data_IF_882383027325
#
_entry.id   IF_882383027325
#
_cell.length_a   1.000
_cell.length_b   1.000
_cell.length_c   1.000
_cell.angle_alpha   90.00
_cell.angle_beta   90.00
_cell.angle_gamma   90.00
#
_symmetry.space_group_name_H-M   'P 1'
#
loop_
_entity.id
_entity.type
_entity.pdbx_description
1 polymer ?
#
# COMPACT_ATOMS: atom_id res chain seq x y z
N UNK A 1 -12.52 -16.22 18.39
CA UNK A 1 -11.25 -16.80 17.35
C UNK A 1 -10.55 -15.40 16.52
N UNK A 2 -10.93 -14.75 16.08
CA UNK A 2 -9.78 -13.59 15.37
C UNK A 2 -9.93 -12.25 16.58
N UNK A 3 -11.00 -12.12 17.54
CA UNK A 3 -10.94 -11.60 18.45
C UNK A 3 -9.31 -12.43 19.52
N UNK A 4 -9.28 -13.19 19.47
CA UNK A 4 -8.01 -13.87 20.29
C UNK A 4 -7.21 -13.65 19.28
N UNK A 5 -6.60 -13.62 17.79
CA UNK A 5 -6.11 -12.90 17.13
C UNK A 5 -5.53 -12.15 17.31
N UNK A 6 -6.38 -10.69 17.19
CA UNK A 6 -6.21 -9.16 17.74
C UNK A 6 -5.57 -9.05 18.96
N UNK A 7 -6.52 -10.19 20.03
CA UNK A 7 -5.71 -9.85 21.29
C UNK A 7 -4.86 -10.16 21.58
N UNK A 8 -4.34 -11.27 21.01
CA UNK A 8 -2.87 -12.30 21.24
C UNK A 8 -1.82 -11.53 20.84
N UNK A 9 -2.16 -10.78 19.49
CA UNK A 9 -1.05 -10.28 18.61
C UNK A 9 -0.60 -8.74 19.70
N UNK A 10 -1.88 -8.06 19.94
CA UNK A 10 -1.70 -7.02 20.55
C UNK A 10 -0.83 -7.37 21.69
N UNK A 11 -1.36 -8.41 22.68
CA UNK A 11 -0.74 -8.73 23.84
C UNK A 11 0.97 -9.17 23.64
N UNK A 12 1.14 -9.63 22.47
CA UNK A 12 2.24 -10.06 22.38
C UNK A 12 3.57 -8.46 21.90
N UNK A 13 2.42 -7.82 21.06
CA UNK A 13 3.41 -6.60 21.07
C UNK A 13 3.67 -6.18 22.62
N UNK A 14 2.35 -5.45 23.13
CA UNK A 14 2.47 -5.27 24.43
C UNK A 14 3.68 -5.71 24.94
N UNK A 15 3.79 -6.69 24.85
CA UNK A 15 5.03 -7.14 25.61
C UNK A 15 6.49 -7.11 25.29
N UNK A 16 6.34 -6.68 23.67
CA UNK A 16 7.27 -6.53 23.30
C UNK A 16 7.97 -4.69 23.82
N UNK A 17 6.81 -4.13 23.41
CA UNK A 17 6.87 -2.57 23.79
C UNK A 17 7.22 -2.28 25.22
N UNK A 18 6.73 -2.92 26.52
CA UNK A 18 6.70 -2.72 27.63
C UNK A 18 8.18 -3.52 28.21
N UNK A 19 8.73 -4.14 27.61
CA UNK A 19 9.90 -4.75 27.84
C UNK A 19 11.32 -3.99 28.12
N UNK A 20 11.87 -3.77 29.05
CA UNK A 20 13.09 -3.43 29.30
C UNK A 20 14.21 -3.57 28.47
N UNK A 21 14.63 -4.76 28.27
CA UNK A 21 15.08 -5.45 26.88
C UNK A 21 15.21 -6.41 26.65
N UNK A 22 15.12 -6.54 24.71
CA UNK A 22 15.23 -7.73 24.30
C UNK A 22 16.15 -8.61 23.90
N UNK A 23 15.89 -9.53 24.65
CA UNK A 23 16.64 -10.70 24.55
C UNK A 23 15.96 -12.08 23.64
N UNK A 24 16.98 -13.02 23.46
CA UNK A 24 16.23 -14.08 22.45
C UNK A 24 15.35 -14.74 23.03
N UNK A 25 15.03 -15.12 24.53
CA UNK A 25 14.13 -15.58 24.82
C UNK A 25 12.52 -14.96 24.67
N UNK A 26 12.62 -13.48 24.55
CA UNK A 26 11.62 -12.62 24.30
C UNK A 26 11.23 -13.11 23.02
N UNK A 27 12.13 -13.23 22.07
CA UNK A 27 11.68 -13.01 20.64
C UNK A 27 11.12 -14.74 20.13
N UNK A 28 11.99 -15.25 21.06
CA UNK A 28 11.24 -16.93 20.89
C UNK A 28 9.64 -17.02 21.56
N UNK A 29 9.28 -15.98 22.62
CA UNK A 29 8.14 -16.16 23.36
C UNK A 29 6.71 -15.74 22.35
N UNK A 30 7.62 -14.28 21.86
CA UNK A 30 7.04 -13.82 20.53
C UNK A 30 6.59 -14.71 19.43
N UNK A 31 7.54 -15.37 18.78
CA UNK A 31 7.42 -16.38 17.87
C UNK A 31 6.24 -16.84 18.22
N UNK A 32 6.78 -17.81 19.27
CA UNK A 32 5.42 -18.71 19.82
C UNK A 32 3.74 -18.43 19.88
N UNK A 33 3.55 -16.96 20.43
CA UNK A 33 2.57 -16.48 20.58
C UNK A 33 1.94 -15.71 19.45
N UNK A 34 3.31 -15.76 18.53
CA UNK A 34 2.49 -15.22 16.96
C UNK A 34 2.38 -16.38 16.26
N UNK A 35 2.47 -18.05 16.15
CA UNK A 35 2.55 -18.83 15.49
C UNK A 35 0.62 -19.52 16.28
N UNK A 36 0.63 -19.24 17.62
CA UNK A 36 -0.64 -19.71 18.40
C UNK A 36 -2.12 -18.89 17.61
N UNK A 37 -1.61 -17.65 17.29
CA UNK A 37 -2.82 -16.44 17.01
C UNK A 37 -2.64 -16.69 15.61
N UNK A 38 -1.79 -16.91 14.70
CA UNK A 38 -1.75 -17.39 13.38
C UNK A 38 -2.73 -18.60 13.37
N UNK A 39 -2.23 -19.60 14.18
CA UNK A 39 -2.72 -20.98 13.86
C UNK A 39 -4.17 -21.08 14.38
N UNK A 40 -4.57 -20.43 15.39
CA UNK A 40 -6.08 -20.06 15.95
C UNK A 40 -7.09 -19.35 15.06
N UNK A 41 -6.36 -18.21 13.29
CA UNK A 41 -6.84 -17.94 12.64
C UNK A 41 -7.14 -18.84 11.33
N UNK A 42 -6.31 -20.04 11.64
CA UNK A 42 -6.27 -21.18 10.54
C UNK A 42 -5.90 -20.47 8.93
N UNK A 43 -4.50 -19.55 9.41
CA UNK A 43 -3.51 -19.27 8.50
C UNK A 43 -2.56 -20.63 8.50
N UNK A 44 -2.16 -21.11 6.97
CA UNK A 44 -1.71 -22.63 6.66
C UNK A 44 -0.51 -22.29 7.83
N UNK A 45 -0.24 -23.82 8.38
CA UNK A 45 0.93 -24.16 9.03
C UNK A 45 2.29 -23.81 8.32
N UNK A 46 2.15 -24.40 7.34
CA UNK A 46 3.74 -23.77 6.47
C UNK A 46 4.08 -22.22 6.56
N UNK A 47 3.01 -21.57 6.12
CA UNK A 47 3.18 -20.03 6.10
C UNK A 47 3.31 -19.25 7.14
N UNK A 48 2.63 -19.87 8.03
CA UNK A 48 3.24 -19.61 9.89
C UNK A 48 4.12 -19.98 10.09
N UNK A 49 5.19 -21.16 10.28
CA UNK A 49 6.27 -21.36 10.24
C UNK A 49 7.56 -20.56 9.54
N UNK A 50 7.30 -20.67 8.10
CA UNK A 50 7.88 -19.64 7.69
C UNK A 50 8.10 -18.33 7.79
N UNK A 51 6.63 -17.83 8.00
CA UNK A 51 7.06 -16.41 8.52
C UNK A 51 7.58 -16.11 9.93
N UNK A 52 7.24 -17.13 11.26
CA UNK A 52 8.03 -17.17 12.47
C UNK A 52 9.41 -17.13 12.38
N UNK A 53 9.85 -18.46 11.22
CA UNK A 53 11.47 -18.27 11.10
C UNK A 53 12.06 -17.28 10.53
N UNK A 54 11.51 -16.62 9.73
CA UNK A 54 12.13 -14.85 9.29
C UNK A 54 11.91 -14.05 10.02
N UNK A 55 10.99 -14.16 10.98
CA UNK A 55 11.05 -13.04 12.14
C UNK A 55 12.11 -13.26 13.23
N UNK A 56 12.06 -14.28 13.46
CA UNK A 56 12.93 -14.51 14.60
C UNK A 56 14.63 -14.48 14.30
N UNK A 57 14.80 -15.08 12.80
CA UNK A 57 15.90 -14.78 12.22
C UNK A 57 16.63 -13.31 12.27
N UNK A 58 15.53 -12.48 11.53
CA UNK A 58 15.76 -11.28 11.04
C UNK A 58 15.72 -10.38 12.68
N UNK A 59 14.73 -10.64 13.66
CA UNK A 59 14.46 -10.51 14.73
C UNK A 59 16.08 -10.59 15.75
N UNK A 60 16.84 -11.51 15.49
CA UNK A 60 18.32 -11.79 16.08
C UNK A 60 19.35 -11.59 14.88
N UNK A 61 19.40 -11.18 14.33
CA UNK A 61 20.98 -10.50 12.72
C UNK A 61 20.52 -9.82 12.37
N UNK A 62 19.31 -8.85 12.27
CA UNK A 62 19.79 -7.55 11.72
C UNK A 62 19.79 -6.82 13.01
N UNK A 63 21.41 -5.67 12.66
CA UNK A 63 21.45 -4.94 13.35
C UNK A 63 20.36 -3.49 12.97
N UNK A 64 19.52 -2.67 14.36
CA UNK A 64 18.93 -2.07 13.99
C UNK A 64 19.39 -0.85 13.42
N UNK A 65 18.80 -0.48 12.30
CA UNK A 65 19.58 1.37 11.72
C UNK A 65 19.46 2.21 12.81
N UNK A 66 20.82 3.18 12.36
CA UNK A 66 20.65 4.15 13.04
C UNK A 66 20.06 5.22 13.60
N UNK A 67 19.73 5.16 14.75
CA UNK A 67 18.93 6.14 15.43
C UNK A 67 16.83 5.72 15.52
N UNK A 68 17.14 4.22 15.00
CA UNK A 68 15.65 3.42 15.43
C UNK A 68 16.30 2.44 16.42
N UNK A 69 15.23 2.34 17.69
CA UNK A 69 15.14 1.98 18.80
C UNK A 69 14.96 0.26 18.17
N UNK A 70 15.48 -0.86 18.98
CA UNK A 70 15.76 -2.01 18.65
C UNK A 70 14.22 -2.66 18.52
N UNK A 71 13.79 -2.28 19.31
CA UNK A 71 11.79 -2.50 20.02
C UNK A 71 11.13 -2.28 18.65
N UNK A 72 11.30 -0.79 18.07
CA UNK A 72 10.88 -0.29 16.67
C UNK A 72 10.97 -0.90 15.42
N UNK A 73 12.18 -1.79 15.54
CA UNK A 73 12.89 -2.33 14.55
C UNK A 73 12.37 -4.09 14.36
N UNK A 74 12.02 -4.40 15.05
CA UNK A 74 11.38 -5.56 15.60
C UNK A 74 9.79 -5.21 15.03
N UNK A 75 9.24 -4.16 15.22
CA UNK A 75 7.77 -4.25 14.86
C UNK A 75 7.69 -3.81 13.87
N UNK A 76 8.79 -2.97 13.12
CA UNK A 76 8.84 -3.10 11.72
C UNK A 76 9.18 -4.67 11.35
N UNK A 77 9.78 -5.45 11.34
CA UNK A 77 10.02 -6.60 11.07
C UNK A 77 8.58 -7.72 10.97
N UNK A 78 8.19 -7.73 12.05
CA UNK A 78 6.89 -8.15 12.04
C UNK A 78 6.03 -7.79 11.24
N UNK A 79 5.66 -6.49 11.25
CA UNK A 79 4.46 -5.94 10.52
C UNK A 79 5.09 -6.20 8.79
N UNK A 80 6.07 -6.39 8.70
CA UNK A 80 6.95 -6.89 7.17
C UNK A 80 6.22 -8.31 6.83
N UNK A 81 6.08 -9.07 7.79
CA UNK A 81 6.17 -10.85 7.71
C UNK A 81 4.30 -10.50 7.81
N UNK A 82 3.75 -9.92 8.72
CA UNK A 82 2.57 -10.18 8.28
C UNK A 82 2.26 -9.41 6.60
N UNK A 83 2.46 -8.61 6.46
CA UNK A 83 2.24 -7.86 5.19
C UNK A 83 2.47 -9.09 4.12
N UNK A 84 3.31 -10.08 3.72
CA UNK A 84 3.96 -10.92 3.14
C UNK A 84 2.45 -11.78 3.11
N UNK A 85 2.13 -12.22 3.78
CA UNK A 85 0.65 -12.92 3.64
C UNK A 85 -0.18 -12.62 3.29
N UNK A 86 -0.24 -11.03 3.17
CA UNK A 86 -1.28 -10.57 1.86
C UNK A 86 -0.88 -10.60 0.62
N UNK A 87 0.17 -11.13 0.62
CA UNK A 87 0.94 -10.56 -1.06
C UNK A 87 1.50 -9.84 -1.15
N UNK A 88 2.03 -9.05 -0.35
CA UNK A 88 2.75 -8.20 -1.07
C UNK A 88 4.56 -8.78 -0.51
N UNK A 89 5.25 -8.90 -1.24
CA UNK A 89 6.87 -8.82 -1.29
C UNK A 89 7.53 -7.62 -0.69
N UNK A 90 8.76 -7.99 -0.84
CA UNK A 90 9.37 -6.44 -0.39
C UNK A 90 9.94 -5.57 -0.83
N UNK A 91 9.91 -5.71 -2.16
CA UNK A 91 9.65 -4.65 -3.40
C UNK A 91 8.53 -3.79 -3.54
N UNK A 92 7.58 -4.72 -3.69
CA UNK A 92 6.13 -3.96 -3.34
C UNK A 92 5.61 -3.38 -1.86
N UNK A 93 6.47 -3.42 -0.88
CA UNK A 93 6.14 -3.15 0.57
C UNK A 93 6.86 -1.34 0.76
N UNK A 94 7.95 -1.69 -0.33
CA UNK A 94 9.42 -0.30 -0.22
C UNK A 94 8.33 0.61 -1.07
N UNK A 95 7.55 0.44 -2.10
CA UNK A 95 6.80 1.49 -3.22
C UNK A 95 5.07 1.16 -2.50
N UNK A 96 4.78 0.51 -1.78
CA UNK A 96 3.18 0.89 -1.75
C UNK A 96 2.75 2.00 -0.66
N UNK A 97 3.61 2.54 0.04
CA UNK A 97 3.66 3.64 0.85
C UNK A 97 4.06 5.13 0.52
N UNK A 98 4.91 4.92 -0.45
CA UNK A 98 5.38 6.05 -1.19
C UNK A 98 4.73 6.80 -2.67
N UNK A 99 4.23 5.56 -3.16
CA UNK A 99 3.35 5.68 -4.48
C UNK A 99 2.18 5.92 -4.07
N UNK A 100 1.45 7.52 -3.92
CA UNK A 100 0.38 8.23 -4.30
C UNK A 100 0.45 8.28 -5.58
N UNK A 101 1.39 7.92 -6.36
CA UNK A 101 1.54 8.41 -7.71
C UNK A 101 2.02 7.52 -8.88
N UNK A 102 1.18 6.44 -9.49
CA UNK A 102 1.68 5.90 -10.63
C UNK A 102 2.25 4.50 -10.71
N UNK A 103 1.44 3.55 -10.00
CA UNK A 103 1.94 2.03 -10.14
C UNK A 103 0.40 1.78 -9.76
N UNK A 104 -0.14 1.32 -11.54
CA UNK A 104 -1.57 1.01 -11.49
C UNK A 104 -1.02 -0.36 -10.45
N UNK A 105 -2.62 -0.27 -9.75
CA UNK A 105 -2.38 -1.78 -8.96
C UNK A 105 -2.90 -2.97 -9.75
N UNK A 106 -4.00 -2.58 -11.31
CA UNK A 106 -4.16 -3.49 -11.57
C UNK A 106 -3.37 -2.79 -13.43
N UNK A 107 -2.77 -3.94 -14.01
CA UNK A 107 -2.05 -3.92 -14.87
C UNK A 107 -3.15 -4.17 -15.98
N UNK A 108 -3.66 -3.00 -16.79
CA UNK A 108 -4.77 -2.85 -18.20
C UNK A 108 -3.64 -2.91 -19.30
N UNK A 109 -4.22 -3.46 -20.43
CA UNK A 109 -3.30 -2.79 -21.37
C UNK A 109 -4.49 -1.91 -22.53
N UNK A 110 -3.45 -0.50 -22.66
CA UNK A 110 -4.16 0.69 -23.08
C UNK A 110 -4.61 0.71 -24.11
N UNK A 111 -4.08 -0.95 -25.22
CA UNK A 111 -4.58 -0.74 -26.85
C UNK A 111 -5.45 -1.62 -27.05
N UNK A 112 -6.33 -2.08 -25.93
CA UNK A 112 -7.19 -3.10 -26.10
C UNK A 112 -8.23 -2.95 -25.30
N UNK A 113 -9.32 -3.84 -25.40
CA UNK A 113 -10.45 -3.60 -23.87
C UNK A 113 -9.99 -4.76 -22.95
N UNK A 114 -10.23 -4.72 -21.76
CA UNK A 114 -9.49 -5.73 -20.94
C UNK A 114 -11.22 -6.17 -20.07
N UNK A 115 -11.06 -7.52 -19.43
CA UNK A 115 -12.06 -7.97 -18.93
C UNK A 115 -11.71 -8.69 -18.58
N UNK A 116 -12.80 -8.09 -16.96
CA UNK A 116 -12.47 -8.56 -15.55
C UNK A 116 -13.46 -9.47 -15.26
N UNK A 117 -13.09 -11.20 -14.51
CA UNK A 117 -14.29 -11.73 -14.52
C UNK A 117 -14.46 -12.05 -12.81
N UNK A 118 -15.63 -12.05 -12.10
CA UNK A 118 -15.81 -11.86 -10.60
C UNK A 118 -16.18 -12.95 -10.28
N UNK A 119 -15.61 -13.52 -9.57
CA UNK A 119 -16.09 -14.77 -9.13
C UNK A 119 -16.37 -14.96 -7.30
N UNK A 120 -17.49 -15.66 -6.64
CA UNK A 120 -17.34 -15.85 -5.25
C UNK A 120 -17.87 -16.26 -5.18
N UNK A 121 -18.27 -16.59 -3.91
CA UNK A 121 -19.70 -17.38 -2.88
C UNK A 121 -20.67 -16.85 -2.85
N UNK A 122 -22.00 -17.19 -2.85
CA UNK A 122 -23.63 -16.42 -2.74
C UNK A 122 -22.93 -15.79 -1.50
N UNK A 123 -23.91 -14.49 -1.51
CA UNK A 123 -24.04 -13.97 -0.61
C UNK A 123 -22.88 -13.02 -0.23
N UNK A 124 -21.47 -13.17 -0.92
CA UNK A 124 -20.03 -12.20 -0.58
C UNK A 124 -20.33 -10.94 -1.23
N UNK A 125 -21.33 -10.36 -1.67
CA UNK A 125 -21.81 -8.93 -2.28
C UNK A 125 -20.93 -8.96 -3.76
N UNK A 126 -20.52 -9.38 -4.81
CA UNK A 126 -20.07 -9.74 -6.10
C UNK A 126 -20.65 -8.31 -6.93
N UNK A 127 -22.44 -8.62 -6.96
CA UNK A 127 -23.15 -7.56 -7.98
C UNK A 127 -23.20 -5.96 -7.31
N UNK A 128 -22.90 -6.06 -5.85
CA UNK A 128 -22.03 -4.98 -5.23
C UNK A 128 -21.10 -4.02 -5.54
N UNK A 129 -19.77 -5.10 -5.28
CA UNK A 129 -18.54 -4.85 -5.56
C UNK A 129 -18.04 -5.04 -7.56
N UNK A 130 -19.17 -5.08 -8.08
CA UNK A 130 -19.31 -5.07 -9.38
C UNK A 130 -19.02 -3.57 -9.75
N UNK A 131 -20.59 -2.97 -9.22
CA UNK A 131 -21.06 -1.55 -9.29
C UNK A 131 -20.24 -0.80 -8.49
N UNK A 132 -19.26 -0.90 -7.46
CA UNK A 132 -18.24 -0.01 -7.32
C UNK A 132 -17.04 0.06 -7.81
N UNK A 133 -16.88 -1.12 -8.24
CA UNK A 133 -15.58 -1.32 -9.02
C UNK A 133 -15.11 -0.74 -10.45
N UNK A 134 -16.45 -0.46 -10.77
CA UNK A 134 -16.99 0.41 -12.02
C UNK A 134 -17.29 1.64 -12.36
N UNK A 135 -17.55 2.21 -10.77
CA UNK A 135 -17.42 4.00 -10.11
C UNK A 135 -15.93 3.87 -9.90
N UNK A 136 -15.03 3.18 -9.42
CA UNK A 136 -13.75 3.27 -8.83
C UNK A 136 -12.95 3.54 -10.25
N UNK A 137 -13.33 2.28 -11.20
CA UNK A 137 -12.47 2.53 -12.20
C UNK A 137 -13.12 3.96 -13.17
N UNK A 138 -14.19 4.00 -13.59
CA UNK A 138 -14.86 5.29 -13.77
C UNK A 138 -14.01 6.38 -13.39
N UNK A 139 -13.61 6.94 -12.45
CA UNK A 139 -13.26 8.25 -11.28
C UNK A 139 -11.76 7.93 -12.03
N UNK A 140 -11.13 6.77 -12.19
CA UNK A 140 -9.56 6.60 -12.37
C UNK A 140 -9.15 6.72 -14.11
N UNK A 141 -10.61 7.28 -15.22
CA UNK A 141 -10.29 7.85 -16.07
C UNK A 141 -10.86 6.70 -17.64
N UNK A 142 -11.46 5.54 -17.23
CA UNK A 142 -11.49 4.36 -17.48
C UNK A 142 -13.21 4.09 -18.08
N UNK A 143 -13.21 3.95 -19.50
CA UNK A 143 -15.12 3.61 -19.58
C UNK A 143 -15.51 1.94 -19.57
N UNK A 144 -16.20 2.14 -18.51
CA UNK A 144 -16.75 0.73 -18.24
C UNK A 144 -18.28 -0.07 -18.77
N UNK A 145 -17.57 -0.99 -19.13
CA UNK A 145 -19.00 -1.78 -19.05
C UNK A 145 -19.45 -3.10 -18.75
N UNK A 146 -20.68 -3.42 -18.11
CA UNK A 146 -20.67 -4.65 -17.59
C UNK A 146 -21.59 -5.50 -18.19
N UNK A 147 -21.24 -6.80 -17.93
CA UNK A 147 -22.44 -7.68 -18.40
C UNK A 147 -23.09 -8.45 -17.49
N UNK A 148 -24.41 -8.82 -16.74
CA UNK A 148 -24.29 -9.65 -15.67
C UNK A 148 -24.83 -10.83 -16.37
N UNK A 149 -23.97 -12.03 -15.57
CA UNK A 149 -24.28 -13.47 -15.71
C UNK A 149 -24.73 -14.08 -14.72
N UNK A 150 -26.11 -13.56 -14.22
CA UNK A 150 -26.15 -14.01 -12.68
C UNK A 150 -27.33 -14.60 -13.06
N UNK A 151 -27.75 -15.34 -13.71
CA UNK A 151 -29.14 -16.56 -14.10
C UNK A 151 -29.91 -16.99 -13.27
N UNK A 152 -29.37 -17.55 -12.33
CA UNK A 152 -29.90 -17.78 -11.17
C UNK A 152 -30.40 -17.50 -9.74
N UNK A 153 -30.39 -16.11 -9.78
CA UNK A 153 -30.76 -15.64 -8.36
C UNK A 153 -31.78 -14.42 -9.47
N UNK A 154 -33.20 -14.54 -9.06
CA UNK A 154 -34.14 -13.54 -9.23
C UNK A 154 -33.90 -12.29 -9.14
N UNK A 155 -33.90 -11.83 -10.40
CA UNK A 155 -33.92 -9.94 -9.91
C UNK A 155 -32.35 -9.39 -9.92
N UNK A 156 -31.45 -10.12 -9.93
CA UNK A 156 -30.13 -9.52 -10.24
C UNK A 156 -29.63 -9.11 -11.22
N UNK A 157 -29.90 -9.31 -12.58
CA UNK A 157 -29.88 -8.31 -13.46
C UNK A 157 -30.56 -6.77 -13.17
N UNK A 158 -31.65 -6.38 -12.60
CA UNK A 158 -32.15 -5.47 -12.18
C UNK A 158 -31.45 -5.00 -11.10
N UNK A 159 -31.02 -5.77 -10.51
CA UNK A 159 -30.15 -5.13 -9.03
C UNK A 159 -28.89 -4.59 -9.89
N UNK A 160 -27.97 -5.43 -10.63
CA UNK A 160 -27.29 -4.79 -11.67
C UNK A 160 -27.66 -3.36 -12.47
N UNK A 161 -28.67 -3.61 -12.95
CA UNK A 161 -28.74 -2.24 -13.76
C UNK A 161 -28.81 -1.34 -13.02
N UNK A 162 -29.43 -1.25 -11.75
CA UNK A 162 -30.18 -0.02 -10.94
C UNK A 162 -29.27 0.59 -9.86
N UNK A 163 -27.65 -0.37 -10.20
CA UNK A 163 -26.49 0.03 -9.50
C UNK A 163 -25.69 0.71 -10.14
N UNK A 164 -25.99 0.14 -11.86
CA UNK A 164 -25.09 0.94 -12.68
C UNK A 164 -25.46 2.31 -13.09
N UNK A 165 -26.93 2.14 -13.04
CA UNK A 165 -27.79 3.79 -13.38
C UNK A 165 -27.01 4.56 -13.07
N UNK A 166 -26.99 4.39 -11.48
CA UNK A 166 -26.38 5.84 -10.70
C UNK A 166 -25.04 6.06 -10.85
N UNK A 167 -23.74 5.56 -11.81
CA UNK A 167 -22.93 6.05 -12.07
C UNK A 167 -22.54 5.77 -13.51
N UNK A 168 -23.81 5.57 -14.54
CA UNK A 168 -23.77 5.74 -16.13
C UNK A 168 -22.75 4.82 -16.46
N UNK A 169 -23.00 3.69 -15.92
CA UNK A 169 -22.65 2.52 -16.82
C UNK A 169 -23.00 1.66 -17.24
N UNK A 170 -22.78 1.20 -18.87
CA UNK A 170 -23.46 0.37 -19.20
C UNK A 170 -23.89 -0.89 -18.94
N UNK A 171 -25.24 -1.95 -18.60
CA UNK A 171 -25.17 -3.25 -18.42
C UNK A 171 -25.51 -3.95 -19.95
N UNK A 172 -24.79 -4.78 -20.23
CA UNK A 172 -25.53 -5.70 -21.17
C UNK A 172 -25.89 -7.21 -19.96
N UNK A 173 -27.09 -7.72 -20.38
CA UNK A 173 -27.81 -8.93 -19.76
C UNK A 173 -29.08 -9.13 -20.61
N UNK A 174 -29.62 -10.48 -20.22
CA UNK A 174 -30.34 -11.40 -21.05
C UNK A 174 -31.38 -11.84 -20.22
N UNK A 175 -32.78 -11.13 -19.46
CA UNK A 175 -33.43 -11.59 -18.59
C UNK A 175 -34.33 -12.87 -18.84
N UNK A 176 -33.85 -13.61 -19.83
CA UNK A 176 -34.87 -14.33 -20.73
C UNK A 176 -33.93 -15.43 -20.82
N UNK A 177 -32.60 -15.32 -20.87
CA UNK A 177 -31.78 -16.20 -21.03
C UNK A 177 -31.27 -16.73 -19.87
N UNK A 178 -31.23 -18.38 -19.71
CA UNK A 178 -30.48 -19.06 -18.16
C UNK A 178 -28.97 -19.24 -18.54
N UNK A 179 -28.51 -19.45 -19.91
CA UNK A 179 -27.18 -19.63 -20.49
C UNK A 179 -26.29 -18.86 -20.46
N UNK A 180 -25.81 -18.60 -18.89
CA UNK A 180 -24.80 -17.66 -18.63
C UNK A 180 -23.55 -17.55 -19.58
N UNK A 181 -23.13 -18.71 -20.13
CA UNK A 181 -21.88 -19.07 -21.35
C UNK A 181 -21.92 -17.92 -22.56
N UNK A 182 -23.41 -17.76 -23.10
CA UNK A 182 -24.00 -17.65 -24.13
C UNK A 182 -24.24 -15.73 -23.84
N UNK A 183 -24.94 -15.40 -22.80
CA UNK A 183 -25.19 -13.83 -22.40
C UNK A 183 -23.59 -13.02 -22.43
N UNK A 184 -22.52 -13.67 -21.42
CA UNK A 184 -21.31 -13.45 -21.74
C UNK A 184 -20.94 -13.41 -23.22
N UNK A 185 -20.82 -14.20 -24.08
CA UNK A 185 -19.93 -14.13 -25.28
C UNK A 185 -20.78 -12.57 -26.10
N UNK A 186 -22.53 -13.07 -25.81
CA UNK A 186 -23.09 -12.24 -26.70
C UNK A 186 -22.64 -10.67 -26.25
N UNK A 187 -22.60 -10.75 -24.72
CA UNK A 187 -21.98 -9.20 -24.49
C UNK A 187 -20.54 -8.15 -24.63
N UNK A 188 -19.70 -9.89 -24.97
CA UNK A 188 -18.24 -9.22 -25.27
C UNK A 188 -18.31 -8.47 -26.85
N UNK A 189 -19.57 -9.37 -27.31
CA UNK A 189 -19.55 -8.84 -28.89
C UNK A 189 -20.47 -7.53 -29.09
N UNK A 190 -21.48 -7.65 -27.89
CA UNK A 190 -22.11 -6.26 -27.90
C UNK A 190 -20.84 -4.86 -27.28
N UNK A 191 -20.04 -5.35 -26.77
CA UNK A 191 -18.91 -4.40 -26.31
C UNK A 191 -17.76 -4.02 -27.51
N UNK A 192 -17.66 -4.63 -28.16
CA UNK A 192 -16.64 -4.79 -29.06
C UNK A 192 -16.99 -3.46 -29.97
N UNK A 193 -17.65 -3.24 -30.50
CA UNK A 193 -18.19 -2.55 -30.96
C UNK A 193 -18.28 -0.68 -30.39
N UNK A 194 -18.15 -0.53 -29.11
CA UNK A 194 -18.13 0.48 -28.26
C UNK A 194 -17.19 1.24 -27.71
N UNK A 195 -16.95 2.21 -27.75
CA UNK A 195 -15.75 2.61 -27.20
C UNK A 195 -15.56 2.26 -25.06
N UNK A 196 -15.69 1.31 -24.85
CA UNK A 196 -15.47 0.75 -23.88
C UNK A 196 -14.06 0.22 -23.88
N UNK A 197 -12.81 0.61 -22.43
CA UNK A 197 -11.79 0.11 -22.08
C UNK A 197 -12.05 -1.12 -20.90
N UNK A 198 -12.96 -0.67 -20.35
CA UNK A 198 -13.06 -2.27 -19.02
C UNK A 198 -14.07 -2.79 -19.58
N UNK A 199 -14.36 -4.36 -19.02
CA UNK A 199 -15.68 -5.12 -19.30
C UNK A 199 -15.57 -5.85 -17.87
N UNK A 200 -16.49 -5.43 -17.28
CA UNK A 200 -16.98 -6.68 -15.66
C UNK A 200 -17.77 -7.49 -16.02
N UNK A 201 -17.80 -8.59 -15.77
CA UNK A 201 -18.33 -9.82 -15.61
C UNK A 201 -19.01 -10.53 -14.07
N UNK A 202 -20.31 -9.66 -14.14
CA UNK A 202 -20.70 -9.94 -12.47
C UNK A 202 -21.44 -11.87 -12.97
N UNK A 203 -20.58 -13.13 -12.34
CA UNK A 203 -21.46 -14.48 -12.59
C UNK A 203 -22.02 -14.56 -11.20
N UNK A 204 -23.25 -15.56 -11.12
CA UNK A 204 -23.68 -15.98 -9.95
C UNK A 204 -22.88 -16.49 -9.01
N UNK A 205 -23.27 -16.49 -7.60
CA UNK A 205 -22.60 -17.06 -6.74
C UNK A 205 -23.00 -18.52 -5.98
N UNK A 206 -21.85 -18.99 -6.10
CA UNK A 206 -22.21 -20.72 -5.41
C UNK A 206 -23.22 -21.43 -4.17
N UNK A 207 -23.93 -22.11 -5.10
CA UNK A 207 -24.62 -22.63 -3.57
C UNK A 207 -24.43 -24.24 -4.28
N UNK A 208 -24.23 -25.51 -3.28
CA UNK A 208 -24.64 -26.83 -3.51
C UNK A 208 -24.30 -27.89 -4.48
N UNK A 209 -23.97 -27.34 -5.47
CA UNK A 209 -24.00 -28.29 -6.70
C UNK A 209 -22.57 -28.19 -7.10
N UNK A 210 -21.24 -28.43 -6.54
CA UNK A 210 -20.45 -27.90 -7.01
C UNK A 210 -19.16 -28.21 -7.68
N UNK A 211 -19.54 -29.67 -8.49
CA UNK A 211 -18.94 -29.68 -9.24
C UNK A 211 -19.45 -28.61 -11.29
N UNK A 212 -20.54 -29.36 -11.37
CA UNK A 212 -21.27 -28.65 -12.46
C UNK A 212 -20.92 -26.94 -12.66
N UNK A 213 -21.00 -26.44 -11.34
CA UNK A 213 -20.65 -25.16 -11.13
C UNK A 213 -19.04 -24.50 -11.38
N UNK A 214 -18.21 -25.58 -11.08
CA UNK A 214 -16.71 -25.73 -11.30
C UNK A 214 -16.64 -25.69 -12.83
N UNK A 215 -17.74 -26.66 -13.71
CA UNK A 215 -16.71 -26.65 -14.94
C UNK A 215 -17.78 -25.47 -15.66
N UNK A 216 -18.86 -24.98 -15.36
CA UNK A 216 -19.09 -23.58 -15.86
C UNK A 216 -18.52 -22.56 -15.93
N UNK A 217 -17.36 -22.55 -14.52
CA UNK A 217 -16.26 -21.20 -14.03
C UNK A 217 -15.10 -21.70 -15.32
N UNK A 218 -14.83 -23.61 -15.44
CA UNK A 218 -13.87 -23.05 -16.44
C UNK A 218 -14.22 -23.25 -17.52
N UNK A 219 -15.14 -23.07 -18.43
CA UNK A 219 -15.88 -22.87 -19.51
C UNK A 219 -16.06 -21.49 -20.01
N UNK A 220 -16.04 -20.74 -18.57
CA UNK A 220 -16.36 -19.38 -18.45
C UNK A 220 -14.98 -18.73 -18.96
N UNK A 221 -14.46 -19.08 -17.77
CA UNK A 221 -12.78 -18.57 -18.21
C UNK A 221 -12.25 -18.98 -19.77
N UNK A 222 -12.01 -20.04 -19.86
CA UNK A 222 -11.83 -20.84 -21.00
C UNK A 222 -12.45 -19.87 -22.27
N UNK A 223 -13.67 -19.36 -22.28
CA UNK A 223 -14.23 -18.52 -23.62
C UNK A 223 -13.45 -17.35 -23.34
N UNK A 224 -14.25 -16.29 -22.10
CA UNK A 224 -13.88 -15.13 -22.69
C UNK A 224 -12.24 -14.67 -22.01
N UNK A 225 -11.13 -15.87 -21.76
CA UNK A 225 -9.90 -15.57 -21.84
C UNK A 225 -9.52 -14.17 -20.92
N UNK A 226 -9.81 -14.11 -19.96
CA UNK A 226 -9.98 -13.00 -19.03
C UNK A 226 -8.64 -12.24 -18.55
N UNK A 227 -8.65 -11.31 -18.55
CA UNK A 227 -7.03 -10.65 -18.30
C UNK A 227 -6.61 -10.15 -16.88
N UNK A 228 -8.55 -10.17 -16.09
CA UNK A 228 -7.93 -10.46 -14.67
C UNK A 228 -9.01 -10.93 -14.06
N UNK A 229 -8.98 -11.93 -12.96
CA UNK A 229 -10.21 -12.88 -12.47
C UNK A 229 -9.92 -12.53 -10.79
N UNK A 230 -11.01 -11.95 -10.57
CA UNK A 230 -10.86 -11.12 -9.32
C UNK A 230 -12.29 -12.11 -8.30
N UNK A 231 -12.04 -12.55 -6.85
CA UNK A 231 -12.09 -13.27 -5.89
C UNK A 231 -13.18 -12.25 -5.34
N UNK A 232 -14.03 -11.94 -4.98
CA UNK A 232 -14.90 -11.34 -4.03
C UNK A 232 -15.26 -12.59 -2.66
N UNK A 233 -14.08 -12.05 -0.95
CA UNK A 233 -14.46 -12.39 -0.31
C UNK A 233 -15.49 -11.81 1.12
N UNK A 234 -16.09 -12.91 1.42
CA UNK A 234 -16.67 -11.84 2.46
C UNK A 234 -15.96 -11.65 3.85
N UNK A 235 -15.64 -10.84 4.55
CA UNK A 235 -14.83 -10.51 5.55
C UNK A 235 -15.07 -11.80 7.03
N UNK A 236 -16.31 -11.54 6.86
CA UNK A 236 -16.74 -12.56 7.89
C UNK A 236 -16.64 -14.00 7.59
N UNK A 237 -15.65 -14.55 6.93
CA UNK A 237 -15.85 -15.70 6.15
C UNK A 237 -14.26 -15.84 6.91
N UNK A 238 -13.92 -17.33 7.96
CA UNK A 238 -12.80 -17.75 8.44
C UNK A 238 -11.94 -18.65 8.06
N UNK A 239 -11.89 -20.00 8.05
CA UNK A 239 -10.86 -20.66 7.74
C UNK A 239 -11.54 -21.25 6.47
N UNK A 240 -13.10 -21.03 6.23
CA UNK A 240 -13.69 -21.68 4.78
C UNK A 240 -12.76 -20.77 3.86
N UNK A 241 -12.28 -19.47 3.85
CA UNK A 241 -12.13 -18.79 2.76
C UNK A 241 -10.71 -19.82 2.32
N UNK A 242 -9.65 -19.88 2.45
CA UNK A 242 -8.29 -20.78 2.18
C UNK A 242 -9.00 -22.06 1.20
N UNK A 243 -10.11 -23.03 1.44
CA UNK A 243 -10.24 -23.92 1.11
C UNK A 243 -11.24 -23.60 -0.51
N UNK A 244 -12.04 -22.58 0.00
CA UNK A 244 -13.18 -21.98 -1.42
C UNK A 244 -11.70 -21.20 -2.61
N UNK A 245 -10.84 -20.48 -2.00
CA UNK A 245 -10.01 -19.39 -2.68
C UNK A 245 -9.15 -20.98 -3.32
N UNK A 246 -8.70 -21.73 -2.95
CA UNK A 246 -7.95 -23.11 -3.57
C UNK A 246 -8.20 -23.08 -4.45
N UNK A 247 -10.13 -23.72 -4.19
CA UNK A 247 -10.81 -24.53 -5.48
C UNK A 247 -11.16 -23.32 -6.64
N UNK A 248 -11.27 -22.38 -6.17
CA UNK A 248 -11.83 -20.93 -7.25
C UNK A 248 -10.09 -21.01 -7.95
N UNK A 249 -8.96 -20.85 -7.59
CA UNK A 249 -7.79 -20.60 -8.28
C UNK A 249 -7.27 -21.64 -9.23
N UNK A 250 -7.08 -22.74 -8.50
CA UNK A 250 -7.19 -24.18 -9.28
C UNK A 250 -7.97 -24.20 -10.84
N UNK A 251 -9.50 -23.17 -10.65
CA UNK A 251 -10.84 -23.34 -11.90
C UNK A 251 -10.27 -22.28 -12.60
N UNK A 252 -9.72 -21.46 -12.22
CA UNK A 252 -10.20 -19.96 -12.93
C UNK A 252 -8.97 -18.91 -12.49
N UNK A 253 -7.76 -19.71 -12.05
CA UNK A 253 -6.39 -18.76 -11.69
C UNK A 253 -6.26 -16.79 -11.18
N UNK A 254 -7.11 -17.27 -10.38
CA UNK A 254 -7.54 -16.00 -9.59
C UNK A 254 -5.95 -15.38 -9.47
N UNK A 255 -6.42 -13.82 -10.24
CA UNK A 255 -5.11 -12.34 -10.13
C UNK A 255 -5.45 -11.81 -8.96
N UNK A 256 -5.95 -11.82 -8.43
CA UNK A 256 -6.96 -10.71 -7.35
C UNK A 256 -8.10 -11.04 -6.51
N UNK A 257 -7.61 -10.48 -5.08
CA UNK A 257 -8.81 -10.75 -3.94
C UNK A 257 -9.57 -9.46 -3.67
N UNK A 258 -11.04 -8.85 -3.38
CA UNK A 258 -11.62 -8.32 -2.67
C UNK A 258 -12.18 -8.65 -1.72
N UNK A 259 -11.85 -7.93 -0.87
CA UNK A 259 -12.68 -8.04 0.36
C UNK A 259 -13.65 -7.36 1.01
N UNK A 260 -14.86 -7.83 1.29
CA UNK A 260 -16.41 -7.19 1.48
C UNK A 260 -16.65 -7.30 2.84
N UNK A 261 -17.42 -6.69 3.02
CA UNK A 261 -18.45 -6.19 4.88
C UNK A 261 -16.92 -5.87 5.85
N UNK A 262 -16.20 -5.58 5.81
CA UNK A 262 -15.53 -4.69 6.95
C UNK A 262 -15.68 -3.39 7.82
N UNK A 263 -17.05 -3.12 7.33
CA UNK A 263 -17.69 -2.04 8.20
C UNK A 263 -18.31 -2.75 9.39
N UNK A 264 -18.41 -3.99 9.34
CA UNK A 264 -19.34 -4.95 10.51
C UNK A 264 -18.43 -5.56 11.57
N UNK A 265 -18.77 -6.30 11.88
CA UNK A 265 -17.63 -7.24 12.93
C UNK A 265 -16.56 -8.34 12.39
N UNK A 266 -16.47 -8.06 10.95
CA UNK A 266 -15.66 -8.85 10.37
C UNK A 266 -14.11 -7.91 10.47
N UNK A 267 -13.21 -9.23 10.74
CA UNK A 267 -11.96 -8.88 11.77
C UNK A 267 -10.81 -9.11 10.49
N UNK A 268 -11.20 -9.92 9.10
CA UNK A 268 -10.27 -9.64 7.60
C UNK A 268 -8.94 -11.30 7.84
N UNK A 269 -9.27 -11.83 8.74
CA UNK A 269 -8.14 -13.45 8.29
C UNK A 269 -8.87 -14.31 7.42
N UNK A 270 -10.15 -14.13 6.55
CA UNK A 270 -10.62 -15.18 5.45
C UNK A 270 -9.74 -14.27 4.32
N UNK A 271 -9.18 -12.89 4.48
CA UNK A 271 -8.44 -11.99 3.08
C UNK A 271 -7.26 -13.05 3.55
N UNK A 272 -6.49 -13.23 4.70
CA UNK A 272 -5.28 -13.79 4.66
C UNK A 272 -5.36 -14.80 3.87
N UNK A 273 -6.12 -15.82 4.52
CA UNK A 273 -6.20 -17.23 4.26
C UNK A 273 -6.73 -17.04 2.90
N UNK A 274 -7.66 -16.76 1.68
CA UNK A 274 -7.57 -16.74 0.89
C UNK A 274 -6.22 -15.95 -0.63
N UNK A 275 -5.87 -15.14 0.23
CA UNK A 275 -4.44 -14.61 -0.31
C UNK A 275 -3.11 -15.59 -0.41
N UNK A 276 -3.02 -16.14 0.98
CA UNK A 276 -2.29 -17.33 1.28
C UNK A 276 -2.57 -18.91 -0.03
N UNK A 277 -3.65 -19.26 -0.04
CA UNK A 277 -4.25 -20.31 -0.66
C UNK A 277 -3.85 -20.24 -1.87
N UNK A 278 -4.22 -18.51 -2.42
CA UNK A 278 -4.19 -18.43 -4.25
C UNK A 278 -2.85 -17.54 -4.57
N UNK A 279 -1.62 -17.21 -3.98
CA UNK A 279 -1.00 -16.10 -3.73
C UNK A 279 -1.46 -14.86 -4.48
N UNK A 280 -2.71 -14.65 -4.85
CA UNK A 280 -3.20 -13.24 -5.32
C UNK A 280 -3.12 -12.41 -4.29
N UNK A 281 -2.70 -11.29 -4.84
CA UNK A 281 -2.71 -9.40 -4.08
C UNK A 281 -4.18 -9.27 -3.61
N UNK A 282 -4.63 -9.33 -2.28
CA UNK A 282 -5.98 -8.22 -2.23
C UNK A 282 -5.58 -6.74 -2.23
N UNK A 283 -6.60 -6.65 -3.61
CA UNK A 283 -6.58 -5.36 -4.17
C UNK A 283 -7.87 -3.98 -3.61
N UNK A 284 -9.00 -4.83 -3.12
CA UNK A 284 -9.62 -3.81 -2.63
C UNK A 284 -10.59 -4.21 -1.01
N UNK A 285 -11.14 -3.39 -0.56
CA UNK A 285 -11.73 -3.58 0.38
C UNK A 285 -13.25 -2.69 0.26
N UNK A 286 -13.82 -3.39 0.95
CA UNK A 286 -15.85 -2.80 0.90
C UNK A 286 -15.84 -2.34 1.96
N UNK A 287 -15.84 -0.81 2.61
CA UNK A 287 -15.97 -0.52 3.68
C UNK A 287 -17.51 -0.37 4.40
N UNK A 288 -18.44 -0.31 3.52
CA UNK A 288 -19.78 -0.06 3.70
C UNK A 288 -20.74 -0.65 2.64
N UNK A 289 -21.85 -0.04 2.33
CA UNK A 289 -23.09 -0.44 1.12
C UNK A 289 -22.81 0.51 0.44
N UNK A 290 -22.65 1.95 0.50
CA UNK A 290 -22.66 2.80 -0.34
C UNK A 290 -21.28 2.47 -1.63
N UNK A 291 -22.03 3.13 -3.12
CA UNK A 291 -20.94 3.27 -4.37
C UNK A 291 -20.16 3.21 -4.20
N UNK A 292 -19.48 4.37 -3.17
CA UNK A 292 -18.20 4.99 -3.23
C UNK A 292 -17.26 4.17 -2.05
N UNK A 293 -17.85 2.95 -1.21
CA UNK A 293 -17.23 2.58 -0.02
C UNK A 293 -16.71 1.47 -0.58
N UNK A 294 -15.99 1.68 -1.58
CA UNK A 294 -14.23 0.68 -1.91
C UNK A 294 -13.39 1.67 -1.69
N UNK A 295 -12.78 0.90 -0.94
CA UNK A 295 -10.99 1.84 -1.23
C UNK A 295 -9.89 0.83 -1.69
N UNK A 296 -8.93 1.27 -2.45
CA UNK A 296 -7.87 0.51 -2.57
C UNK A 296 -7.13 -0.11 -1.29
N UNK A 297 -6.80 -1.24 -1.34
CA UNK A 297 -6.06 -2.36 -0.22
C UNK A 297 -4.62 -2.26 -0.09
N UNK A 298 -4.77 -1.59 1.42
CA UNK A 298 -3.58 -0.84 1.81
C UNK A 298 -3.04 -2.17 3.00
N UNK A 299 -1.83 -2.88 2.75
CA UNK A 299 -1.35 -4.12 3.71
C UNK A 299 -1.10 -2.84 5.16
N UNK A 300 -0.35 -2.23 5.49
CA UNK A 300 0.01 -0.70 5.92
C UNK A 300 -1.05 -0.50 7.09
N UNK A 301 -2.47 0.12 6.60
CA UNK A 301 -3.57 0.25 7.26
C UNK A 301 -4.15 -1.14 7.80
N UNK A 302 -4.29 -2.33 6.79
CA UNK A 302 -5.14 -3.05 7.18
C UNK A 302 -4.70 -3.76 8.50
N UNK A 303 -3.19 -4.06 8.26
CA UNK A 303 -2.15 -4.60 9.61
C UNK A 303 -2.33 -3.92 10.95
N UNK A 304 -2.36 -2.23 10.50
CA UNK A 304 -2.49 -1.21 11.65
C UNK A 304 -4.07 -1.16 12.60
N UNK A 305 -5.10 -1.62 11.58
CA UNK A 305 -6.39 -2.18 12.04
C UNK A 305 -6.39 -2.80 12.98
N UNK A 306 -5.91 -4.27 12.10
CA UNK A 306 -5.84 -5.32 13.21
C UNK A 306 -4.77 -5.31 14.33
N UNK A 307 -3.86 -4.61 14.30
CA UNK A 307 -3.05 -4.99 15.73
C UNK A 307 -3.34 -3.82 16.80
N UNK A 308 -4.93 -2.28 16.11
CA UNK A 308 -5.22 -1.76 16.87
C UNK A 308 -3.96 -0.22 17.07
N UNK A 309 -3.13 -0.18 16.40
CA UNK A 309 -2.14 0.90 16.24
C UNK A 309 -2.21 1.58 15.04
N UNK A 310 -2.76 2.88 14.91
CA UNK A 310 -3.27 3.96 14.34
C UNK A 310 -1.73 4.59 13.54
N UNK A 311 -0.66 4.42 13.82
CA UNK A 311 0.51 5.42 13.51
C UNK A 311 1.71 4.52 12.45
N UNK A 312 1.50 2.78 12.74
CA UNK A 312 2.62 2.18 12.06
C UNK A 312 3.16 2.53 10.92
N UNK A 313 2.62 3.08 9.85
CA UNK A 313 3.01 3.81 8.79
C UNK A 313 3.96 4.80 8.88
N UNK A 314 4.29 5.58 9.68
CA UNK A 314 5.21 6.48 9.90
C UNK A 314 6.13 5.92 10.71
N UNK A 315 6.47 4.93 11.48
CA UNK A 315 7.52 3.71 12.21
C UNK A 315 7.73 3.40 10.91
N UNK A 316 7.51 3.32 10.02
CA UNK A 316 7.57 2.14 8.77
C UNK A 316 8.46 2.98 7.99
N UNK A 317 7.55 3.96 7.44
CA UNK A 317 8.94 5.14 7.05
C UNK A 317 9.92 5.91 7.40
N UNK A 318 9.80 5.71 8.72
CA UNK A 318 10.81 5.92 9.57
C UNK A 318 12.05 5.02 9.55
N UNK A 319 11.93 4.20 9.92
CA UNK A 319 12.52 2.71 9.80
C UNK A 319 13.82 2.58 8.39
N UNK A 320 12.34 2.82 7.37
CA UNK A 320 13.40 2.65 6.26
C UNK A 320 14.30 3.94 5.58
N UNK A 321 13.94 5.19 6.59
CA UNK A 321 14.30 6.53 6.10
C UNK A 321 16.05 6.47 6.53
N UNK A 322 15.71 5.64 7.93
CA UNK A 322 17.16 4.95 8.75
C UNK A 322 17.94 4.01 7.87
N UNK A 323 17.49 3.63 7.13
CA UNK A 323 17.99 2.26 6.24
C UNK A 323 18.96 2.89 5.26
N UNK A 324 17.88 3.64 4.67
CA UNK A 324 18.74 4.26 3.31
C UNK A 324 19.54 5.03 4.33
N UNK A 325 19.70 6.23 5.12
CA UNK A 325 20.81 6.81 5.83
C UNK A 325 21.87 5.97 6.30
N UNK A 326 21.94 4.89 6.62
CA UNK A 326 22.69 4.01 6.69
C UNK A 326 23.61 3.31 5.68
N UNK A 327 23.02 3.90 4.51
CA UNK A 327 24.16 3.52 3.24
C UNK A 327 24.85 3.85 3.23
N UNK A 328 26.47 3.78 3.39
CA UNK A 328 28.06 4.45 3.84
C UNK A 328 28.23 5.25 3.13
N UNK A 329 27.45 5.49 1.77
CA UNK A 329 27.92 6.46 0.59
C UNK A 329 27.56 7.68 1.16
N UNK A 330 26.54 7.69 1.71
CA UNK A 330 25.41 9.45 2.10
C UNK A 330 26.20 9.79 3.51
N UNK A 331 26.59 9.19 4.42
CA UNK A 331 27.13 9.31 5.52
C UNK A 331 28.63 9.92 5.21
N UNK A 332 29.30 8.98 4.35
CA UNK A 332 30.45 9.99 4.38
C UNK A 332 30.86 10.53 3.70
N UNK A 333 29.71 11.05 2.71
CA UNK A 333 29.48 12.59 1.83
C UNK A 333 29.46 13.59 2.82
N UNK A 334 28.39 13.52 3.81
CA UNK A 334 28.35 14.31 4.67
C UNK A 334 29.00 14.97 5.72
N UNK A 335 30.11 13.64 6.02
CA UNK A 335 31.35 13.80 6.70
C UNK A 335 32.55 14.81 5.68
N UNK A 336 32.61 14.29 4.47
CA UNK A 336 33.61 14.50 4.20
C UNK A 336 32.96 16.30 3.73
N UNK A 337 31.99 16.65 3.63
CA UNK A 337 32.10 18.63 3.79
C UNK A 337 32.11 18.73 2.13
N UNK A 338 31.48 17.52 1.37
CA UNK A 338 31.02 18.16 -0.06
C UNK A 338 29.65 17.74 -0.37
N UNK A 339 28.66 18.46 0.00
CA UNK A 339 26.93 17.92 0.15
C UNK A 339 26.66 18.63 -1.21
N UNK A 340 26.09 18.02 -2.04
CA UNK A 340 25.36 18.34 -3.42
C UNK A 340 23.80 19.04 -2.90
N UNK A 341 23.21 19.65 -3.64
CA UNK A 341 22.25 20.02 -3.68
C UNK A 341 21.18 18.90 -3.80
N UNK A 342 21.36 17.53 -4.33
CA UNK A 342 20.37 16.54 -4.08
C UNK A 342 20.61 15.90 -2.31
N UNK A 343 21.63 16.07 -2.00
CA UNK A 343 21.95 15.86 -0.69
C UNK A 343 20.90 16.78 0.63
N UNK A 344 21.05 18.40 0.45
CA UNK A 344 20.52 19.34 0.77
C UNK A 344 18.77 18.87 0.73
N UNK A 345 18.68 18.82 -0.69
CA UNK A 345 17.13 18.19 -0.27
C UNK A 345 16.90 17.21 0.09
N UNK A 346 17.17 16.18 -0.20
CA UNK A 346 16.87 14.91 0.39
C UNK A 346 16.73 14.75 1.96
N UNK A 347 17.51 15.81 2.66
CA UNK A 347 17.41 16.00 4.14
C UNK A 347 16.31 17.00 4.47
N UNK A 348 16.02 17.82 3.97
CA UNK A 348 15.07 18.95 3.96
C UNK A 348 13.85 18.21 3.88
N UNK A 349 13.59 17.08 2.52
CA UNK A 349 12.06 16.21 2.66
C UNK A 349 12.23 15.44 3.51
N UNK A 350 13.31 14.26 4.20
CA UNK A 350 13.34 13.60 4.94
C UNK A 350 13.14 14.62 6.85
N UNK A 351 13.12 16.06 6.98
CA UNK A 351 12.90 16.87 7.68
C UNK A 351 11.28 17.40 7.67
N UNK A 352 10.81 17.15 6.54
CA UNK A 352 9.33 17.51 5.93
C UNK A 352 8.55 16.51 6.74
N UNK A 353 8.84 15.21 6.13
CA UNK A 353 8.60 13.93 6.27
C UNK A 353 8.81 13.57 8.04
N UNK A 354 9.35 13.33 8.49
CA UNK A 354 9.18 13.51 10.27
C UNK A 354 8.86 14.93 10.65
N UNK A 355 7.32 14.95 10.83
CA UNK A 355 6.61 16.47 10.91
C UNK A 355 7.45 17.37 12.18
N UNK A 356 7.39 18.22 11.98
CA UNK A 356 8.49 19.56 12.67
C UNK A 356 8.27 19.57 14.39
N UNK A 357 6.69 18.62 14.72
CA UNK A 357 5.73 18.86 15.76
C UNK A 357 6.83 17.94 16.93
N UNK A 358 7.72 17.21 16.53
CA UNK A 358 8.03 16.17 17.85
C UNK A 358 9.29 17.16 18.41
N UNK A 359 10.03 18.03 17.46
CA UNK A 359 11.20 18.27 17.76
C UNK A 359 11.06 19.44 18.44
N UNK A 360 10.34 19.97 18.01
CA UNK A 360 10.29 21.43 18.73
C UNK A 360 9.39 21.43 20.33
N UNK A 361 8.52 20.37 20.21
CA UNK A 361 7.27 20.18 21.72
C UNK A 361 8.38 19.92 22.43
N UNK A 362 9.61 19.22 21.98
CA UNK A 362 10.63 18.56 23.54
C UNK A 362 11.88 19.53 23.89
N UNK A 363 11.73 21.21 23.11
CA UNK A 363 12.66 22.25 23.70
C UNK A 363 12.06 22.98 24.67
N UNK A 364 12.26 23.39 25.85
CA UNK A 364 11.81 23.64 26.58
C UNK A 364 12.25 25.22 26.33
N UNK A 365 11.19 26.19 25.67
CA UNK A 365 11.42 27.38 25.82
C UNK A 365 10.48 28.05 24.85
N UNK A 366 10.53 27.23 23.45
CA UNK A 366 10.07 28.18 22.11
C UNK A 366 8.41 27.63 21.45
N UNK A 367 7.90 27.10 22.44
CA UNK A 367 6.51 26.96 21.69
C UNK A 367 5.76 27.81 21.51
N UNK A 368 6.35 28.91 21.69
CA UNK A 368 5.27 30.52 21.10
C UNK A 368 5.24 31.29 20.01
N UNK A 369 6.43 30.04 19.11
CA UNK A 369 6.66 30.99 17.55
C UNK A 369 6.77 30.41 16.40
N UNK A 370 5.75 28.91 15.77
CA UNK A 370 5.48 28.60 15.59
C UNK A 370 3.98 28.13 15.33
N UNK A 371 3.25 29.06 14.55
CA UNK A 371 1.84 28.83 14.10
C UNK A 371 1.93 27.94 12.95
N UNK A 372 0.73 26.65 12.48
CA UNK A 372 0.30 25.40 11.87
C UNK A 372 0.73 26.32 10.67
N UNK A 373 0.32 27.57 10.20
CA UNK A 373 0.42 28.81 8.94
C UNK A 373 1.24 28.49 8.23
N UNK A 374 2.76 27.99 8.95
CA UNK A 374 4.23 28.06 8.08
C UNK A 374 4.37 26.91 7.91
N UNK A 375 3.71 25.54 8.06
CA UNK A 375 3.40 24.44 7.43
C UNK A 375 3.64 24.00 6.21
N UNK A 376 2.14 24.56 5.85
CA UNK A 376 1.41 24.56 4.61
C UNK A 376 2.71 25.68 3.73
N UNK A 377 3.08 26.24 3.56
CA UNK A 377 3.76 27.27 2.97
C UNK A 377 5.05 26.71 2.51
N UNK A 378 6.09 25.63 4.06
CA UNK A 378 7.19 25.25 3.79
C UNK A 378 6.78 23.90 2.62
N UNK A 379 5.98 23.13 2.76
CA UNK A 379 5.48 21.87 2.20
C UNK A 379 5.13 22.83 0.53
N UNK A 380 4.67 24.01 0.44
CA UNK A 380 4.58 24.83 -1.16
C UNK A 380 6.49 25.24 -1.60
N UNK A 381 7.08 25.40 -0.69
CA UNK A 381 8.12 25.89 -0.77
C UNK A 381 9.13 24.82 -1.33
N UNK A 382 8.83 23.51 -0.91
CA UNK A 382 9.79 22.04 -0.80
C UNK A 382 9.29 21.44 -2.46
N UNK A 383 7.78 22.07 -2.57
CA UNK A 383 7.52 21.26 -4.02
C UNK A 383 8.27 22.67 -5.13
N UNK A 384 8.12 23.42 -4.44
CA UNK A 384 8.57 24.34 -6.30
C UNK A 384 10.23 24.06 -6.05
N UNK A 385 11.52 24.02 -5.23
CA UNK A 385 12.61 23.38 -5.27
C UNK A 385 12.94 21.87 -5.98
N UNK A 386 11.77 21.18 -5.88
CA UNK A 386 11.99 19.67 -6.38
C UNK A 386 11.77 20.16 -7.68
N UNK A 387 11.36 20.57 -8.53
CA UNK A 387 10.87 20.94 -9.74
C UNK A 387 12.01 22.02 -10.39
N UNK A 388 12.77 22.78 -9.90
CA UNK A 388 13.85 23.41 -9.94
C UNK A 388 15.34 22.44 -9.71
N UNK A 389 15.42 21.83 -8.71
CA UNK A 389 16.43 20.71 -8.69
C UNK A 389 16.59 19.87 -10.14
N UNK A 390 14.87 19.31 -10.41
CA UNK A 390 15.24 18.36 -11.68
C UNK A 390 15.58 19.26 -12.97
N UNK A 391 15.91 20.65 -12.99
CA UNK A 391 16.22 21.45 -13.55
C UNK A 391 17.20 21.99 -14.11
N UNK A 392 17.95 21.26 -13.17
CA UNK A 392 19.60 21.49 -13.03
C UNK A 392 20.28 20.59 -14.13
N UNK A 393 21.51 20.74 -14.60
CA UNK A 393 22.19 19.78 -14.84
C UNK A 393 22.98 19.03 -14.19
N UNK A 394 23.30 17.85 -14.37
CA UNK A 394 24.65 16.59 -13.66
C UNK A 394 25.27 17.33 -13.38
N UNK A 395 26.47 18.68 -13.87
CA UNK A 395 27.36 19.73 -13.20
C UNK A 395 26.54 20.54 -12.23
N UNK A 396 25.16 21.36 -12.44
CA UNK A 396 24.99 21.96 -11.63
C UNK A 396 24.64 21.25 -10.27
N UNK A 397 23.97 20.44 -10.19
CA UNK A 397 23.42 19.68 -9.06
C UNK A 397 24.15 19.00 -8.28
N UNK A 398 25.99 19.05 -8.41
CA UNK A 398 27.64 18.69 -7.80
C UNK A 398 28.00 20.14 -7.69
N UNK A 399 27.70 20.88 -8.28
CA UNK A 399 28.06 22.50 -7.45
C UNK A 399 27.23 23.39 -8.18
N UNK A 400 26.46 24.18 -7.32
CA UNK A 400 25.14 25.48 -6.91
C UNK A 400 25.96 26.33 -7.33
N UNK A 401 26.93 26.51 -7.14
CA UNK A 401 27.62 27.71 -6.72
C UNK A 401 28.25 28.07 -8.56
N UNK A 402 28.10 26.84 -9.41
CA UNK A 402 28.41 27.47 -10.53
C UNK A 402 27.52 28.26 -11.50
N UNK A 403 26.11 28.46 -10.57
CA UNK A 403 24.96 29.17 -11.25
C UNK A 403 24.84 30.51 -11.26
N UNK A 404 25.01 31.11 -12.43
CA UNK A 404 25.14 32.19 -12.94
C UNK A 404 23.61 32.94 -13.29
N UNK A 405 23.44 33.91 -13.91
CA UNK A 405 22.71 34.19 -14.39
C UNK A 405 21.75 34.00 -15.43
N UNK A 406 22.22 33.54 -16.40
CA UNK A 406 21.80 33.06 -17.47
C UNK A 406 21.34 31.43 -17.11
N UNK A 407 22.14 30.48 -16.41
CA UNK A 407 21.64 29.69 -15.85
C UNK A 407 20.33 29.38 -14.94
N UNK A 408 20.05 30.30 -14.36
CA UNK A 408 18.82 30.70 -13.29
C UNK A 408 17.70 31.10 -14.37
N UNK A 409 18.00 31.85 -15.33
CA UNK A 409 16.84 32.43 -16.23
C UNK A 409 16.61 31.06 -16.67
N UNK A 410 17.67 29.91 -16.88
CA UNK A 410 17.12 28.22 -18.01
C UNK A 410 16.33 27.85 -17.21
N UNK A 411 16.56 27.51 -15.73
CA UNK A 411 16.20 26.76 -14.88
C UNK A 411 14.50 27.37 -14.64
N UNK A 412 14.24 28.52 -13.55
CA UNK A 412 13.43 29.04 -13.90
C UNK A 412 12.08 28.97 -14.85
N UNK A 413 12.40 28.98 -15.85
CA UNK A 413 11.75 28.51 -17.27
C UNK A 413 11.23 27.46 -17.67
N UNK A 414 12.31 26.32 -17.17
CA UNK A 414 12.31 24.72 -17.24
C UNK A 414 11.58 24.58 -15.97
N UNK A 415 11.17 24.79 -14.82
CA UNK A 415 10.74 24.73 -13.51
C UNK A 415 9.75 24.92 -13.52
N UNK A 416 9.23 26.30 -14.35
CA UNK A 416 7.75 26.81 -14.11
C UNK A 416 7.85 27.63 -13.34
N UNK A 417 9.10 28.52 -12.62
CA UNK A 417 9.02 29.24 -11.27
C UNK A 417 9.73 30.33 -11.82
N UNK A 418 9.84 31.75 -10.88
CA UNK A 418 10.58 32.67 -10.96
C UNK A 418 11.75 32.50 -10.88
N UNK A 419 12.90 33.89 -11.26
CA UNK A 419 14.22 33.85 -10.80
C UNK A 419 14.72 33.79 -9.29
N UNK A 420 13.33 34.29 -8.15
CA UNK A 420 13.54 34.79 -7.14
C UNK A 420 13.80 33.21 -6.64
N UNK A 421 12.53 32.41 -6.90
CA UNK A 421 12.83 31.46 -6.19
C UNK A 421 13.65 30.46 -6.30
N UNK A 422 14.61 30.29 -7.28
CA UNK A 422 15.81 30.10 -7.99
C UNK A 422 16.86 30.31 -6.53
N UNK A 423 17.21 31.66 -6.72
CA UNK A 423 17.85 32.63 -5.87
C UNK A 423 18.07 31.61 -4.47
N UNK A 424 16.64 31.77 -3.97
CA UNK A 424 16.59 31.85 -2.62
C UNK A 424 16.76 29.98 -1.89
N UNK A 425 16.55 29.29 -3.32
CA UNK A 425 16.94 27.63 -3.08
C UNK A 425 18.28 27.97 -3.25
N UNK A 426 19.18 28.17 -4.05
CA UNK A 426 20.85 28.60 -4.07
C UNK A 426 21.37 29.09 -2.42
N UNK A 427 20.58 30.05 -1.87
CA UNK A 427 21.22 30.80 -0.74
C UNK A 427 20.67 30.08 0.52
N UNK A 428 19.70 29.29 0.54
CA UNK A 428 19.33 28.30 1.54
C UNK A 428 20.73 27.17 1.71
N UNK A 429 20.52 26.45 0.63
CA UNK A 429 21.84 25.47 -0.05
C UNK A 429 23.36 25.82 0.94
N UNK A 430 23.43 27.09 0.05
CA UNK A 430 24.94 28.05 0.55
C UNK A 430 24.72 28.63 2.31
N UNK A 431 23.84 28.24 2.57
CA UNK A 431 23.86 28.94 4.38
C UNK A 431 23.93 27.78 5.10
N UNK A 432 23.15 26.58 4.56
CA UNK A 432 23.23 25.20 5.11
C UNK A 432 25.09 24.56 4.91
N UNK A 433 24.99 24.76 4.16
CA UNK A 433 26.91 24.58 3.19
C UNK A 433 27.50 25.10 4.49
N UNK A 434 27.59 26.30 4.59
CA UNK A 434 28.14 27.30 5.45
C UNK A 434 28.28 26.77 7.27
N UNK A 435 26.69 26.40 7.38
CA UNK A 435 26.79 25.76 9.06
C UNK A 435 27.52 24.58 8.94
N UNK A 436 27.17 23.70 8.49
CA UNK A 436 28.20 22.97 8.48
C UNK A 436 29.23 22.31 8.44
N UNK A 437 30.35 23.43 7.59
CA UNK A 437 31.61 23.93 7.83
C UNK A 437 31.75 24.38 9.12
N UNK A 438 31.78 25.23 9.83
CA UNK A 438 31.32 25.44 11.15
C UNK A 438 30.61 24.52 12.21
N UNK A 439 30.22 23.96 12.31
CA UNK A 439 30.01 22.73 12.80
C UNK A 439 31.11 21.80 12.99
N UNK A 440 31.57 20.89 12.11
CA UNK A 440 33.10 20.38 11.77
C UNK A 440 34.18 21.40 12.62
N UNK A 441 34.06 23.30 12.82
CA UNK A 441 35.10 23.50 13.09
C UNK A 441 35.14 23.86 15.18
N UNK A 442 34.58 23.65 15.72
CA UNK A 442 34.67 24.29 17.31
C UNK A 442 33.42 23.26 17.98
N UNK A 443 32.65 22.68 17.44
CA UNK A 443 31.85 22.23 18.96
C UNK A 443 31.64 20.70 18.37
N UNK A 444 31.98 19.69 17.41
CA UNK A 444 32.35 18.13 17.71
C UNK A 444 33.73 18.07 18.64
N UNK A 445 34.67 18.61 18.77
CA UNK A 445 35.59 18.33 19.78
C UNK A 445 35.25 18.64 21.35
N UNK A 446 34.28 19.49 21.30
CA UNK A 446 33.64 20.07 22.79
C UNK A 446 32.85 18.89 22.90
N UNK A 447 31.63 18.07 22.18
CA UNK A 447 30.60 17.15 21.84
C UNK A 447 31.27 15.90 22.46
N UNK A 448 32.42 15.08 21.65
CA UNK A 448 32.90 14.27 21.41
C UNK A 448 33.32 13.98 23.11
N UNK A 449 34.27 15.11 23.40
CA UNK A 449 34.73 14.86 25.19
C UNK A 449 33.79 14.83 26.02
N UNK A 450 32.15 15.50 25.95
CA UNK A 450 30.99 15.12 27.12
C UNK A 450 30.60 13.93 26.85
N UNK A 451 30.51 13.21 25.91
CA UNK A 451 29.94 11.75 25.41
C UNK A 451 31.01 10.77 25.78
N UNK A 452 32.25 10.80 26.36
CA UNK A 452 33.88 10.01 26.94
C UNK A 452 33.78 9.38 25.24
N UNK A 453 33.90 9.82 23.94
CA UNK A 453 34.39 9.18 22.63
C UNK A 453 35.77 10.10 22.65
N UNK A 454 36.68 10.38 23.32
CA UNK A 454 37.67 10.43 23.37
C UNK A 454 38.44 10.20 23.85
#
# INVERSE_FOLDING_TARGET
>A
MLDNLKDNLRSALKKIVGASDINEELINELCKDLQRALLSSDVNVKLVLEITKNLKERALKETPPKGLPKKDHIISILYGELSRLLGYSGELLKNTDKKRIDEKIINFHPDRQNTILMLGIQGSGKTTVVAKLARWLTKHGYRVGVIGADTWRPGALTQLKMNCSKINSIVYGEEENKNALEIVKNGLVFFKEQAIDIIIIDTAGRHKEEQRLLEEMRSMHTIVTPDHVFLIIDGTIGQQAFNQARIFHENAKISGIIITKLDGTAKGGGAIAASAATGAKVLFIGTGERIDDLEQFSPTSFVGRLLGMGDIKALLEMARSLEIQSDENQSKRLLSGKMTIEDFYAQMENMGKMGFRNVIENLPGLSNFVKDDHLDVLQEKMEKWRFIIQSFTKEEKRNPDSINESRRKRIARGSGVMEHDVKDLIKQYNNSKTMMKQAKGRQMHGLLRRFGLG
#
